data_IF_502764033891
#
_entry.id   IF_502764033891
#
_cell.length_a   1.000
_cell.length_b   1.000
_cell.length_c   1.000
_cell.angle_alpha   90.00
_cell.angle_beta   90.00
_cell.angle_gamma   90.00
#
_symmetry.space_group_name_H-M   'P 1'
#
loop_
_entity.id
_entity.type
_entity.pdbx_description
1 polymer ?
#
# COMPACT_ATOMS: atom_id res chain seq x y z
N UNK A 1 9.70 3.85 -19.34
CA UNK A 1 8.78 4.92 -18.92
C UNK A 1 8.42 4.73 -16.80
N UNK A 2 8.99 3.31 -16.40
CA UNK A 2 9.30 3.28 -15.12
C UNK A 2 10.54 2.38 -14.35
N UNK A 3 11.00 2.93 -13.75
CA UNK A 3 11.82 2.38 -12.42
C UNK A 3 11.04 1.49 -11.48
N UNK A 4 10.96 0.28 -11.49
CA UNK A 4 10.36 -0.38 -10.42
C UNK A 4 11.55 -1.10 -9.32
N UNK A 5 11.38 -1.05 -8.01
CA UNK A 5 12.13 -1.20 -7.18
C UNK A 5 12.20 -1.53 -6.16
N UNK A 6 12.69 -2.39 -5.29
CA UNK A 6 12.98 -3.00 -3.96
C UNK A 6 13.54 -1.58 -3.27
N UNK A 7 12.44 -1.32 -2.22
CA UNK A 7 13.16 -0.37 -0.90
C UNK A 7 14.77 -0.88 -0.32
N UNK A 8 15.60 -1.83 -0.81
CA UNK A 8 16.80 -2.07 -0.40
C UNK A 8 17.41 -1.02 -0.14
N UNK A 9 18.89 -1.12 0.98
CA UNK A 9 19.77 0.06 0.88
C UNK A 9 20.15 0.45 0.31
N UNK A 10 21.00 -0.47 -1.53
CA UNK A 10 21.50 0.04 -2.95
C UNK A 10 20.26 0.70 -3.58
N UNK A 11 18.69 0.42 -3.37
CA UNK A 11 18.32 0.92 -4.26
C UNK A 11 17.72 2.50 -3.46
N UNK A 12 17.77 2.59 -2.37
CA UNK A 12 17.46 4.24 -1.38
C UNK A 12 18.75 4.55 -2.06
N UNK A 13 20.12 3.99 -2.30
CA UNK A 13 21.39 4.66 -2.03
C UNK A 13 21.61 5.40 -3.81
N UNK A 14 20.62 4.40 -4.67
CA UNK A 14 20.64 4.85 -6.20
C UNK A 14 19.47 5.87 -6.60
N UNK A 15 18.35 5.90 -5.37
CA UNK A 15 17.13 7.16 -5.36
C UNK A 15 17.77 8.69 -4.89
N UNK A 16 18.96 8.48 -3.69
CA UNK A 16 19.23 9.48 -3.28
C UNK A 16 20.80 10.28 -4.44
N UNK A 17 21.17 9.33 -5.21
CA UNK A 17 21.85 9.49 -6.29
C UNK A 17 21.37 10.36 -7.20
N UNK A 18 20.17 9.42 -7.84
CA UNK A 18 18.98 10.36 -8.85
C UNK A 18 18.41 12.12 -8.19
N UNK A 19 18.92 12.32 -6.88
CA UNK A 19 17.96 12.99 -6.33
C UNK A 19 16.37 12.84 -5.98
N UNK A 20 15.54 11.22 -6.25
CA UNK A 20 14.63 10.63 -6.21
C UNK A 20 14.45 10.11 -4.99
N UNK A 21 12.97 9.90 -4.24
CA UNK A 21 12.38 9.17 -3.16
C UNK A 21 12.67 10.44 -2.22
N UNK A 22 12.94 11.35 -2.04
CA UNK A 22 12.38 12.79 -0.85
C UNK A 22 10.92 12.61 -1.09
N UNK A 23 10.29 12.16 0.24
CA UNK A 23 8.99 12.06 0.16
C UNK A 23 9.43 12.12 2.08
N UNK A 24 8.20 13.15 3.15
CA UNK A 24 8.23 13.57 4.24
C UNK A 24 7.22 14.64 4.64
N UNK A 25 6.83 14.72 5.63
CA UNK A 25 5.94 15.62 5.57
C UNK A 25 5.86 16.98 5.28
N UNK A 26 6.90 17.56 5.32
CA UNK A 26 7.37 19.00 5.15
C UNK A 26 8.10 19.03 3.64
N UNK A 27 8.31 17.97 2.89
CA UNK A 27 9.53 17.85 2.14
C UNK A 27 8.68 18.05 0.68
N UNK A 28 9.21 18.48 -0.61
CA UNK A 28 8.27 18.39 -1.59
C UNK A 28 8.91 16.74 -1.89
N UNK A 29 7.78 15.89 -3.24
CA UNK A 29 7.78 14.83 -3.41
C UNK A 29 8.81 14.77 -4.75
N UNK A 30 9.92 13.99 -4.62
CA UNK A 30 10.38 13.87 -6.07
C UNK A 30 10.35 12.49 -6.29
N UNK A 31 9.88 12.10 -7.07
CA UNK A 31 8.95 10.53 -7.85
C UNK A 31 9.60 10.63 -9.23
N UNK A 32 10.31 11.13 -10.01
CA UNK A 32 11.01 11.06 -11.08
C UNK A 32 12.29 11.97 -11.93
N UNK A 33 13.04 11.86 -12.79
CA UNK A 33 14.25 12.32 -13.38
C UNK A 33 13.68 12.60 -14.95
N UNK A 34 14.06 13.43 -15.60
CA UNK A 34 14.29 13.72 -17.05
C UNK A 34 15.42 12.26 -17.50
N UNK A 35 14.44 11.51 -19.04
CA UNK A 35 14.88 10.31 -19.58
C UNK A 35 16.17 10.76 -20.15
N UNK A 36 17.43 10.36 -20.07
CA UNK A 36 18.63 10.55 -19.96
C UNK A 36 18.58 11.19 -21.60
N UNK A 37 18.33 10.58 -22.93
CA UNK A 37 17.99 10.60 -24.18
C UNK A 37 17.19 11.65 -25.03
N UNK A 38 16.06 11.67 -24.00
CA UNK A 38 14.73 12.17 -24.44
C UNK A 38 14.23 13.39 -23.25
N UNK A 39 14.52 14.94 -23.53
CA UNK A 39 14.02 15.54 -22.48
C UNK A 39 12.13 16.05 -22.34
N UNK A 40 11.60 15.29 -23.14
CA UNK A 40 10.41 15.46 -23.32
C UNK A 40 9.92 14.39 -22.38
N UNK A 41 10.52 13.66 -22.02
CA UNK A 41 10.20 12.27 -21.22
C UNK A 41 10.38 12.27 -19.54
N UNK A 42 9.43 11.73 -19.00
CA UNK A 42 9.67 11.47 -17.40
C UNK A 42 10.33 10.08 -16.91
N UNK A 43 11.23 9.59 -15.79
CA UNK A 43 11.37 8.63 -15.86
C UNK A 43 10.79 8.22 -14.01
N UNK A 44 9.82 7.43 -14.39
CA UNK A 44 9.34 7.57 -12.61
C UNK A 44 9.74 6.56 -11.84
N UNK A 45 9.92 6.57 -10.78
CA UNK A 45 10.20 5.46 -9.56
C UNK A 45 9.48 5.15 -8.81
N UNK A 46 9.49 3.76 -8.61
CA UNK A 46 7.95 3.15 -8.35
C UNK A 46 8.29 1.71 -7.01
N UNK A 47 8.19 2.02 -5.73
CA UNK A 47 8.82 1.12 -5.25
C UNK A 47 7.36 -0.53 -5.27
N UNK A 48 8.21 -1.62 -5.06
CA UNK A 48 7.31 -2.59 -4.90
C UNK A 48 5.97 -2.69 -4.22
N UNK A 49 5.03 -2.88 -4.60
CA UNK A 49 3.97 -2.53 -3.67
C UNK A 49 3.33 -3.57 -2.78
N UNK A 50 3.73 -4.85 -3.37
CA UNK A 50 3.60 -5.77 -2.37
C UNK A 50 4.85 -6.29 -1.02
N UNK A 51 6.41 -5.22 -1.31
CA UNK A 51 7.27 -5.20 -0.18
C UNK A 51 6.33 -3.77 0.70
N UNK A 52 6.14 -3.10 0.31
CA UNK A 52 5.52 -1.78 0.99
C UNK A 52 4.17 -2.13 1.98
N UNK A 53 3.41 -3.12 1.37
CA UNK A 53 2.40 -3.67 2.13
C UNK A 53 2.72 -4.36 3.21
N UNK A 54 3.56 -5.44 2.97
CA UNK A 54 4.69 -5.94 3.72
C UNK A 54 4.93 -5.45 5.09
N UNK A 55 5.72 -4.23 4.32
CA UNK A 55 6.84 -2.87 5.44
C UNK A 55 5.65 -2.37 6.10
N UNK A 56 4.27 -2.44 5.64
CA UNK A 56 3.16 -1.79 6.47
C UNK A 56 2.49 -2.08 7.51
N UNK A 57 2.23 -3.44 7.34
CA UNK A 57 2.03 -4.80 8.57
C UNK A 57 3.37 -4.42 9.28
N UNK A 58 4.34 -4.96 9.27
CA UNK A 58 5.27 -4.71 10.40
C UNK A 58 5.40 -3.94 10.94
N UNK A 59 4.96 -2.69 10.34
CA UNK A 59 5.33 -1.05 10.85
C UNK A 59 4.18 -0.84 12.11
N UNK A 60 3.05 -1.73 11.58
CA UNK A 60 2.10 -1.69 12.86
C UNK A 60 2.26 -2.56 13.32
N UNK A 61 2.95 -3.53 13.42
CA UNK A 61 2.79 -5.06 14.69
C UNK A 61 4.16 -4.83 15.53
N UNK A 62 5.41 -3.46 15.12
CA UNK A 62 6.25 -3.20 16.22
C UNK A 62 5.88 -1.83 16.61
N UNK A 63 5.32 -0.98 16.18
CA UNK A 63 4.90 0.18 16.45
C UNK A 63 3.47 0.09 17.32
N UNK A 64 2.90 -0.54 17.30
CA UNK A 64 1.37 -1.25 18.12
C UNK A 64 0.35 0.23 17.79
N UNK A 65 0.67 1.00 17.46
CA UNK A 65 -0.14 2.37 17.11
C UNK A 65 0.30 2.76 15.77
N UNK A 66 -0.86 3.50 14.80
CA UNK A 66 -0.41 4.56 13.78
C UNK A 66 -1.68 5.64 13.73
N UNK A 67 -1.60 6.88 14.44
CA UNK A 67 -1.97 8.20 14.67
C UNK A 67 -2.40 8.78 13.53
N UNK A 68 -3.50 8.82 13.02
CA UNK A 68 -3.85 9.53 11.51
C UNK A 68 -4.60 11.46 12.02
N UNK A 69 -4.60 12.24 10.51
CA UNK A 69 -4.35 13.49 10.72
C UNK A 69 -5.58 13.51 11.42
N UNK A 70 -5.98 14.66 11.59
CA UNK A 70 -7.30 15.40 12.08
C UNK A 70 -8.13 15.80 11.10
N UNK A 71 -7.57 16.25 10.03
CA UNK A 71 -8.47 16.19 8.77
C UNK A 71 -9.11 15.00 8.25
N UNK A 72 -7.88 13.83 7.96
CA UNK A 72 -8.79 12.92 7.98
C UNK A 72 -9.94 12.03 8.51
N UNK A 73 -9.50 12.65 9.97
CA UNK A 73 -10.31 11.61 11.80
C UNK A 73 -11.74 12.63 11.32
N UNK A 74 -12.23 13.93 11.17
CA UNK A 74 -13.02 14.88 11.17
C UNK A 74 -14.00 14.67 9.89
N UNK A 75 -13.40 14.63 8.82
CA UNK A 75 -13.89 14.08 7.54
C UNK A 75 -14.54 13.07 7.51
N UNK A 76 -14.50 12.04 8.39
CA UNK A 76 -14.87 10.34 8.88
C UNK A 76 -15.65 10.61 9.59
N UNK A 77 -16.13 11.32 10.64
CA UNK A 77 -16.29 11.29 11.55
C UNK A 77 -16.13 10.28 13.01
N UNK A 78 -14.88 10.07 12.71
CA UNK A 78 -14.26 8.91 13.66
C UNK A 78 -13.90 9.44 15.17
N UNK A 79 -14.00 8.47 16.43
CA UNK A 79 -14.46 8.75 17.35
C UNK A 79 -12.81 8.81 18.30
N UNK A 80 -12.10 8.38 17.39
CA UNK A 80 -10.51 8.15 17.83
C UNK A 80 -9.89 8.54 16.20
N UNK A 81 -8.68 8.98 16.54
CA UNK A 81 -7.55 9.26 15.06
C UNK A 81 -6.38 8.25 14.96
N UNK A 82 -6.76 6.87 16.26
CA UNK A 82 -5.84 6.31 16.10
C UNK A 82 -6.16 5.42 15.90
N UNK A 83 -5.31 3.93 15.05
CA UNK A 83 -5.40 2.48 14.66
C UNK A 83 -4.68 1.93 15.33
N UNK A 84 -4.88 1.02 16.06
CA UNK A 84 -4.61 0.02 16.94
C UNK A 84 -4.35 -1.76 16.97
N UNK A 85 -3.25 -1.68 16.79
CA UNK A 85 -3.20 -3.27 16.28
C UNK A 85 -3.59 -4.40 17.27
N UNK A 86 -3.91 -3.80 18.70
CA UNK A 86 -4.50 -5.26 19.17
C UNK A 86 -6.14 -4.94 18.45
N UNK A 87 -6.77 -4.50 18.26
CA UNK A 87 -7.85 -4.14 17.92
C UNK A 87 -7.98 -5.52 16.68
N UNK A 88 -6.90 -5.67 16.01
CA UNK A 88 -6.43 -7.09 15.29
C UNK A 88 -6.17 -8.05 15.75
N UNK A 89 -5.02 -8.53 16.26
CA UNK A 89 -5.27 -9.21 17.82
C UNK A 89 -6.84 -10.17 18.51
N UNK A 90 -7.21 -9.26 18.64
CA UNK A 90 -8.83 -9.42 19.84
C UNK A 90 -9.66 -9.79 18.38
N UNK A 91 -9.65 -9.46 17.36
CA UNK A 91 -10.16 -9.56 16.30
C UNK A 91 -9.96 -11.48 15.56
N UNK A 92 -9.06 -11.57 15.96
CA UNK A 92 -8.47 -13.23 15.77
C UNK A 92 -8.60 -13.90 16.62
N UNK A 93 -8.26 -13.17 18.38
CA UNK A 93 -8.50 -14.33 18.99
C UNK A 93 -10.40 -14.72 19.49
N UNK A 94 -11.14 -13.89 19.02
CA UNK A 94 -12.31 -13.46 19.37
C UNK A 94 -12.95 -14.86 18.12
N UNK A 95 -12.73 -15.13 17.53
CA UNK A 95 -13.40 -16.07 15.82
C UNK A 95 -12.57 -17.48 16.54
N UNK A 96 -11.32 -17.58 17.42
CA UNK A 96 -10.69 -18.49 17.29
C UNK A 96 -11.83 -19.75 17.96
N UNK A 97 -12.76 -19.51 18.64
CA UNK A 97 -13.73 -20.52 19.07
C UNK A 97 -14.76 -20.37 18.72
N UNK A 98 -15.01 -19.73 17.50
CA UNK A 98 -16.43 -19.30 16.83
C UNK A 98 -15.72 -20.76 15.40
N UNK A 99 -17.18 -21.08 15.22
CA UNK A 99 -17.30 -22.13 13.92
C UNK A 99 -16.82 -21.72 13.01
N UNK A 100 -17.94 -20.82 12.78
CA UNK A 100 -18.12 -19.62 11.43
C UNK A 100 -17.06 -18.45 11.64
N UNK A 101 -15.91 -18.62 11.08
CA UNK A 101 -14.81 -17.31 11.21
C UNK A 101 -15.09 -15.99 10.87
N UNK A 102 -15.44 -14.97 10.81
CA UNK A 102 -15.94 -13.57 10.26
C UNK A 102 -14.61 -13.75 9.42
N UNK A 103 -13.30 -13.78 9.67
CA UNK A 103 -11.53 -13.92 9.07
C UNK A 103 -11.53 -14.86 9.06
N UNK A 104 -11.22 -16.32 8.26
CA UNK A 104 -10.90 -17.14 8.90
C UNK A 104 -8.98 -17.15 8.15
N UNK A 105 -8.89 -16.07 7.62
CA UNK A 105 -7.34 -15.88 6.57
C UNK A 105 -6.19 -15.09 7.97
N UNK A 106 -6.86 -14.50 9.00
CA UNK A 106 -5.81 -14.05 9.75
C UNK A 106 -6.14 -14.85 10.97
N UNK A 107 -4.65 -15.22 11.62
CA UNK A 107 -4.38 -15.98 12.67
C UNK A 107 -3.76 -15.89 13.83
N UNK A 108 -3.96 -15.98 15.52
CA UNK A 108 -3.29 -15.27 16.34
C UNK A 108 -1.48 -15.10 16.38
N UNK A 109 -1.60 -16.31 15.84
CA UNK A 109 0.42 -16.56 15.15
C UNK A 109 1.11 -15.54 14.21
N UNK A 110 -0.45 -14.86 13.16
CA UNK A 110 0.25 -13.88 12.03
C UNK A 110 0.74 -12.89 12.98
N UNK A 111 0.87 -12.43 14.47
CA UNK A 111 0.85 -11.05 14.60
C UNK A 111 2.47 -11.58 15.21
N UNK A 112 2.92 -12.61 15.01
CA UNK A 112 3.65 -13.45 16.15
C UNK A 112 5.07 -12.59 15.12
N UNK A 113 6.48 -12.22 15.63
CA UNK A 113 7.38 -11.91 15.18
C UNK A 113 8.37 -12.51 14.06
N UNK A 114 7.70 -13.46 13.78
CA UNK A 114 8.74 -15.13 13.10
C UNK A 114 8.98 -14.16 11.62
N UNK A 115 10.31 -14.86 11.49
CA UNK A 115 11.40 -13.46 10.17
C UNK A 115 10.75 -14.97 9.06
N UNK A 116 10.38 -15.79 9.06
CA UNK A 116 9.56 -16.72 7.46
C UNK A 116 8.64 -15.69 7.17
N UNK A 117 7.73 -15.24 8.41
CA UNK A 117 6.23 -14.92 8.28
C UNK A 117 6.26 -13.28 7.72
N UNK A 118 7.48 -12.80 7.77
CA UNK A 118 8.09 -11.84 7.12
C UNK A 118 8.14 -11.50 5.79
N UNK A 119 8.24 -12.55 5.22
CA UNK A 119 8.72 -12.72 3.20
C UNK A 119 6.94 -12.66 2.95
N UNK A 120 6.45 -13.04 3.30
CA UNK A 120 4.80 -13.58 2.76
C UNK A 120 4.08 -12.43 2.34
N UNK A 121 3.73 -11.87 0.92
CA UNK A 121 2.96 -10.97 1.20
C UNK A 121 1.49 -11.15 1.00
N UNK A 122 0.89 -12.33 0.96
CA UNK A 122 -0.06 -12.99 0.95
C UNK A 122 -0.84 -12.77 2.21
N UNK A 123 0.64 -12.97 3.59
CA UNK A 123 -0.36 -12.19 5.03
C UNK A 123 -0.60 -11.19 4.96
N UNK A 124 0.38 -10.36 4.61
CA UNK A 124 -0.28 -8.85 4.77
C UNK A 124 -1.36 -8.77 3.70
N UNK A 125 -1.46 -8.80 2.38
CA UNK A 125 -2.80 -8.98 2.12
C UNK A 125 -3.78 -9.52 2.91
N UNK A 126 -4.15 -10.79 3.68
CA UNK A 126 -5.29 -11.12 3.97
C UNK A 126 -5.18 -10.27 5.31
N UNK A 127 -4.41 -9.81 6.12
CA UNK A 127 -4.44 -8.39 7.29
C UNK A 127 -4.49 -7.41 6.75
N UNK A 128 -4.63 -6.72 5.99
CA UNK A 128 -5.35 -5.66 5.31
C UNK A 128 -6.08 -5.80 4.13
N UNK A 129 -7.02 -6.65 4.44
CA UNK A 129 -8.08 -6.99 3.48
C UNK A 129 -9.28 -6.23 4.26
N UNK A 130 -10.39 -6.56 3.01
CA UNK A 130 -12.28 -6.07 3.38
C UNK A 130 -12.69 -6.82 4.48
N UNK A 131 -12.64 -8.26 4.37
CA UNK A 131 -13.14 -8.60 5.29
C UNK A 131 -12.65 -8.98 6.60
N UNK A 132 -11.41 -8.12 6.98
CA UNK A 132 -10.90 -7.67 8.21
C UNK A 132 -11.57 -6.49 8.19
N UNK A 133 -12.04 -5.40 7.34
CA UNK A 133 -12.07 -4.12 7.95
C UNK A 133 -13.67 -4.52 8.15
N UNK A 134 -14.60 -5.31 7.42
CA UNK A 134 -15.64 -5.37 7.65
C UNK A 134 -16.32 -6.40 8.97
N UNK A 135 -15.03 -6.98 9.35
CA UNK A 135 -15.46 -7.75 10.62
C UNK A 135 -15.33 -6.95 11.70
N UNK A 136 -14.43 -6.18 11.73
CA UNK A 136 -13.93 -4.96 12.85
C UNK A 136 -15.33 -3.57 12.98
N UNK A 137 -15.91 -3.92 11.56
CA UNK A 137 -17.32 -2.94 11.62
C UNK A 137 -19.00 -3.52 12.17
N UNK A 138 -18.28 -4.97 11.93
CA UNK A 138 -19.78 -5.60 12.28
C UNK A 138 -19.10 -5.55 14.02
N UNK A 139 -18.21 -5.81 14.75
CA UNK A 139 -18.13 -6.09 16.36
C UNK A 139 -18.87 -4.90 16.38
N UNK A 140 -17.82 -3.19 16.20
CA UNK A 140 -18.56 -2.23 16.65
C UNK A 140 -20.24 -2.12 16.23
N UNK A 141 -21.32 -3.34 15.76
CA UNK A 141 -22.73 -3.07 15.98
C UNK A 141 -23.05 -4.12 17.17
N UNK A 142 -22.37 -4.64 17.79
CA UNK A 142 -22.44 -5.65 18.86
C UNK A 142 -21.61 -5.04 20.38
N UNK A 143 -20.67 -4.18 19.88
CA UNK A 143 -19.72 -3.95 21.35
C UNK A 143 -19.36 -2.33 21.22
N UNK A 144 -19.78 -1.28 21.86
CA UNK A 144 -19.90 0.25 21.59
C UNK A 144 -18.68 0.59 21.37
N UNK A 145 -17.61 -0.28 21.46
CA UNK A 145 -16.26 0.21 21.36
C UNK A 145 -16.05 1.10 19.51
N UNK A 146 -16.22 2.33 19.25
CA UNK A 146 -16.54 3.37 18.68
C UNK A 146 -14.63 3.14 18.09
N UNK A 147 -13.82 2.71 18.75
CA UNK A 147 -12.31 3.02 18.21
C UNK A 147 -11.96 1.54 17.45
N UNK A 148 -12.58 0.60 16.96
CA UNK A 148 -12.52 -0.12 16.11
C UNK A 148 -13.47 0.22 14.72
N UNK A 149 -13.82 1.55 14.77
CA UNK A 149 -14.22 2.18 13.41
C UNK A 149 -13.17 2.92 12.65
N UNK A 150 -11.91 3.32 13.49
CA UNK A 150 -11.17 4.09 12.57
C UNK A 150 -9.85 3.07 12.47
N UNK A 151 -10.00 1.49 12.97
CA UNK A 151 -8.79 0.59 12.39
C UNK A 151 -9.76 -0.16 11.41
N UNK A 152 -10.73 0.11 11.20
CA UNK A 152 -11.57 -0.95 10.25
C UNK A 152 -11.68 0.17 8.74
N UNK A 153 -11.69 1.26 9.07
CA UNK A 153 -11.76 2.21 8.09
C UNK A 153 -10.16 2.58 7.59
N UNK A 154 -9.26 2.29 8.32
CA UNK A 154 -7.80 2.74 7.97
C UNK A 154 -7.39 1.17 6.83
N UNK A 155 -7.94 -0.12 7.63
CA UNK A 155 -7.58 -1.52 6.55
C UNK A 155 -8.22 -1.46 5.29
N UNK A 156 -9.42 -0.88 5.79
CA UNK A 156 -10.45 -0.68 3.87
C UNK A 156 -9.53 0.41 3.12
N UNK A 157 -8.96 1.58 3.68
CA UNK A 157 -8.43 2.45 2.70
C UNK A 157 -6.86 1.97 2.08
N UNK A 158 -5.96 0.77 2.64
CA UNK A 158 -5.01 0.32 2.24
C UNK A 158 -5.23 -0.93 1.52
N UNK A 159 -6.69 -1.60 1.65
CA UNK A 159 -6.79 -2.80 0.63
C UNK A 159 -7.54 -2.04 -0.40
N UNK A 160 -7.87 -0.72 -0.79
CA UNK A 160 -8.37 -0.38 -2.10
C UNK A 160 -7.26 0.73 -2.82
N UNK A 161 -6.33 1.06 -1.77
CA UNK A 161 -5.24 1.30 -2.33
C UNK A 161 -4.41 0.21 -3.07
N UNK A 162 -3.89 -0.97 -2.69
CA UNK A 162 -3.00 -1.73 -2.39
C UNK A 162 -3.89 -2.61 -3.96
N UNK A 163 -5.24 -2.59 -3.87
CA UNK A 163 -5.79 -3.13 -4.78
C UNK A 163 -5.82 -2.12 -6.50
N UNK A 164 -5.78 -1.12 -6.26
CA UNK A 164 -5.54 -0.15 -7.32
C UNK A 164 -4.00 -0.13 -8.08
N UNK A 165 -3.05 -0.61 -6.84
CA UNK A 165 -1.61 0.09 -7.58
C UNK A 165 -1.56 -1.72 -8.07
N UNK A 166 -2.01 -2.79 -7.73
CA UNK A 166 -1.91 -4.11 -8.18
C UNK A 166 -2.90 -4.43 -9.37
N UNK A 167 -3.96 -3.65 -9.74
CA UNK A 167 -4.57 -4.19 -10.62
C UNK A 167 -4.52 -4.59 -12.00
N UNK A 168 -4.75 -6.03 -12.35
CA UNK A 168 -4.16 -6.46 -13.70
C UNK A 168 -5.36 -6.71 -14.36
N UNK A 169 -6.28 -5.91 -14.61
CA UNK A 169 -7.75 -6.10 -15.66
C UNK A 169 -8.24 -4.78 -15.64
N UNK A 170 -8.15 -4.62 -16.70
CA UNK A 170 -9.31 -2.86 -17.38
C UNK A 170 -9.79 -2.29 -16.99
N UNK A 171 -11.11 -3.30 -15.94
CA UNK A 171 -12.20 -2.59 -14.85
C UNK A 171 -11.46 -2.58 -13.53
N UNK A 172 -10.08 -2.71 -12.97
CA UNK A 172 -9.53 -2.63 -12.07
C UNK A 172 -8.49 -1.34 -12.00
N UNK A 173 -8.15 -1.27 -13.45
CA UNK A 173 -7.15 -0.43 -13.81
C UNK A 173 -7.58 0.92 -13.63
N UNK A 174 -6.48 1.80 -13.92
CA UNK A 174 -6.73 3.38 -13.57
C UNK A 174 -6.63 3.13 -15.39
N UNK A 175 -8.78 3.58 -15.77
CA UNK A 175 -8.76 3.93 -16.95
C UNK A 175 -9.91 5.31 -17.46
N UNK A 176 -9.56 5.47 -18.54
CA UNK A 176 -10.20 6.75 -19.08
C UNK A 176 -10.49 6.42 -20.44
N UNK A 177 -11.88 6.25 -20.48
CA UNK A 177 -12.64 6.52 -21.87
C UNK A 177 -13.22 7.63 -22.50
N UNK A 178 -12.12 8.04 -23.75
CA UNK A 178 -12.62 9.82 -23.86
C UNK A 178 -14.30 9.92 -24.29
N UNK A 179 -15.33 8.75 -24.70
CA UNK A 179 -16.78 9.40 -24.42
C UNK A 179 -17.42 8.61 -23.30
N UNK A 180 -16.71 7.91 -22.27
CA UNK A 180 -17.13 7.18 -21.31
C UNK A 180 -17.38 8.27 -20.08
N UNK A 181 -18.83 9.27 -19.67
CA UNK A 181 -18.31 10.12 -18.52
C UNK A 181 -17.88 8.91 -17.14
N UNK A 182 -18.44 7.87 -16.97
CA UNK A 182 -18.70 6.61 -16.07
C UNK A 182 -17.32 6.83 -15.62
N UNK A 183 -16.41 6.14 -17.00
CA UNK A 183 -14.88 5.99 -16.68
C UNK A 183 -14.21 7.41 -16.22
N UNK A 184 -14.30 8.34 -16.81
CA UNK A 184 -14.13 10.00 -16.78
C UNK A 184 -13.95 10.00 -15.17
N UNK A 185 -15.10 10.26 -14.54
CA UNK A 185 -15.38 10.35 -12.96
C UNK A 185 -14.64 8.88 -12.43
N UNK A 186 -14.41 7.35 -12.26
CA UNK A 186 -14.25 6.71 -12.00
C UNK A 186 -12.47 7.11 -11.72
N UNK A 187 -12.11 7.73 -12.92
CA UNK A 187 -10.48 7.80 -13.20
C UNK A 187 -10.34 8.74 -12.35
N UNK A 188 -10.77 9.91 -11.94
CA UNK A 188 -10.81 11.07 -11.09
C UNK A 188 -10.56 10.94 -9.79
N UNK A 189 -12.11 9.87 -9.09
CA UNK A 189 -12.10 9.75 -8.16
C UNK A 189 -10.66 8.70 -7.39
N UNK A 190 -10.59 7.71 -8.14
CA UNK A 190 -9.14 7.48 -8.23
C UNK A 190 -8.22 8.11 -7.97
N UNK A 191 -7.50 8.89 -8.82
CA UNK A 191 -6.66 9.90 -8.50
C UNK A 191 -6.64 10.59 -7.32
N UNK A 192 -7.62 11.47 -7.23
CA UNK A 192 -8.15 12.05 -5.99
C UNK A 192 -8.33 10.83 -4.86
N UNK A 193 -8.64 9.59 -4.61
CA UNK A 193 -7.73 8.88 -3.35
C UNK A 193 -6.97 8.36 -3.38
N UNK A 194 -5.81 8.34 -4.61
CA UNK A 194 -4.36 8.05 -4.28
C UNK A 194 -3.79 9.37 -3.82
N UNK A 195 -4.23 10.27 -3.99
CA UNK A 195 -3.68 11.84 -3.66
C UNK A 195 -4.06 12.29 -2.11
N UNK A 196 -5.30 11.64 -1.45
CA UNK A 196 -5.95 11.48 -0.22
C UNK A 196 -5.00 10.43 0.59
N UNK A 197 -4.50 9.28 0.05
CA UNK A 197 -3.22 8.40 0.69
C UNK A 197 -1.97 9.02 0.65
N UNK A 198 -1.61 10.14 -0.44
CA UNK A 198 -0.09 11.01 -0.28
C UNK A 198 -0.32 11.08 0.78
N UNK A 199 -1.71 12.24 1.28
CA UNK A 199 -2.07 13.71 2.33
C UNK A 199 -1.83 12.42 3.91
N UNK A 200 -2.36 10.71 4.13
CA UNK A 200 -2.51 10.53 5.00
C UNK A 200 -1.36 9.98 5.78
N UNK A 201 -0.25 9.33 4.71
CA UNK A 201 0.57 8.89 4.68
C UNK A 201 1.95 9.86 5.09
N UNK A 202 1.96 11.66 4.79
CA UNK A 202 2.74 11.90 5.13
C UNK A 202 2.41 12.77 6.15
N UNK A 203 1.17 12.87 6.86
CA UNK A 203 0.86 13.72 8.38
C UNK A 203 0.64 12.58 9.70
N UNK A 204 0.33 11.17 8.81
CA UNK A 204 0.09 10.27 9.54
C UNK A 204 1.19 9.84 10.60
N UNK A 205 1.67 9.40 12.14
CA UNK A 205 2.47 9.16 13.31
C UNK A 205 2.34 7.84 13.20
N UNK A 206 3.76 7.44 13.63
CA UNK A 206 3.49 5.62 13.46
C UNK A 206 4.39 5.72 15.06
N UNK A 207 3.94 4.72 16.11
CA UNK A 207 4.02 4.66 17.16
C UNK A 207 3.92 5.65 18.30
N UNK A 208 5.05 6.01 19.01
CA UNK A 208 5.13 7.17 20.25
C UNK A 208 6.14 7.94 19.44
N UNK A 209 6.80 7.86 18.21
CA UNK A 209 7.72 8.48 17.74
C UNK A 209 7.49 9.91 16.47
N UNK A 210 8.02 10.42 16.13
CA UNK A 210 7.84 11.47 15.05
C UNK A 210 8.26 11.44 13.76
N UNK A 211 9.22 9.93 14.07
CA UNK A 211 10.58 10.04 13.09
C UNK A 211 9.75 9.09 11.77
N UNK A 212 9.54 9.74 10.71
CA UNK A 212 9.06 9.26 9.06
C UNK A 212 9.70 7.94 8.89
N UNK A 213 8.82 7.23 8.90
CA UNK A 213 9.30 5.47 8.66
C UNK A 213 9.35 5.56 6.59
N UNK A 214 10.45 4.39 6.68
CA UNK A 214 10.40 4.09 5.08
C UNK A 214 9.55 3.75 4.34
N UNK A 215 8.66 3.13 4.80
CA UNK A 215 7.00 2.70 4.26
C UNK A 215 6.57 4.10 4.18
N UNK A 216 6.26 4.86 4.61
CA UNK A 216 5.57 6.25 4.91
C UNK A 216 6.20 6.80 2.92
N UNK A 217 7.26 7.00 3.10
CA UNK A 217 8.05 7.41 2.08
C UNK A 217 7.95 6.40 0.72
N UNK A 218 8.10 5.41 0.82
CA UNK A 218 7.74 4.41 -0.19
C UNK A 218 6.40 4.59 -1.00
N UNK A 219 4.30 4.71 0.52
CA UNK A 219 3.80 4.45 0.04
C UNK A 219 3.65 5.79 -1.19
N UNK A 220 3.92 7.33 -0.65
CA UNK A 220 3.86 8.54 -1.29
C UNK A 220 4.20 8.52 -2.61
N UNK A 221 5.85 8.11 -2.81
CA UNK A 221 6.30 8.06 -4.20
C UNK A 221 5.68 7.08 -5.01
N UNK A 222 5.41 6.14 -4.57
CA UNK A 222 4.63 5.02 -5.22
C UNK A 222 3.32 5.81 -5.96
N UNK A 223 2.45 5.79 -4.99
CA UNK A 223 1.16 6.34 -5.24
C UNK A 223 1.38 8.07 -6.34
N UNK A 224 2.64 8.80 -5.58
CA UNK A 224 2.58 9.84 -6.87
C UNK A 224 3.34 9.61 -8.50
N UNK A 225 4.01 8.52 -8.34
CA UNK A 225 4.37 8.30 -9.27
C UNK A 225 3.51 7.28 -10.42
N UNK A 226 2.61 6.51 -10.00
CA UNK A 226 1.18 6.59 -10.26
C UNK A 226 0.34 7.47 -10.80
N UNK A 227 0.32 8.33 -10.06
CA UNK A 227 -0.61 9.33 -10.39
C UNK A 227 -0.33 10.09 -11.95
N UNK A 228 1.02 10.38 -11.54
CA UNK A 228 1.65 11.26 -12.56
C UNK A 228 2.00 10.11 -14.02
N UNK A 229 2.46 9.07 -13.78
CA UNK A 229 2.36 8.21 -14.98
C UNK A 229 0.59 7.86 -15.48
N UNK A 230 0.02 7.67 -14.70
CA UNK A 230 -1.16 7.79 -15.11
C UNK A 230 -2.19 8.76 -15.77
N UNK A 231 -1.69 9.97 -15.47
CA UNK A 231 -2.29 11.16 -16.24
C UNK A 231 -1.61 11.37 -17.65
N UNK A 232 -0.23 10.79 -17.50
CA UNK A 232 0.33 11.42 -18.62
C UNK A 232 0.31 10.26 -19.60
N UNK A 233 -0.39 8.89 -19.40
CA UNK A 233 -0.77 7.92 -20.38
C UNK A 233 -1.91 7.98 -20.71
N UNK A 234 -2.52 8.24 -20.04
CA UNK A 234 -3.97 7.67 -20.23
C UNK A 234 -4.87 8.13 -21.35
N UNK A 235 -3.92 9.82 -22.23
CA UNK A 235 -4.47 10.62 -23.05
C UNK A 235 -4.06 9.46 -24.51
N UNK A 236 -3.08 8.42 -24.15
CA UNK A 236 -2.48 7.60 -25.36
C UNK A 236 -2.82 6.56 -25.57
N UNK A 237 -3.45 5.93 -24.06
CA UNK A 237 -3.43 4.55 -23.85
C UNK A 237 -4.60 3.74 -23.61
N UNK A 238 -5.05 4.71 -22.93
CA UNK A 238 -6.61 4.52 -22.41
C UNK A 238 -6.63 4.17 -20.85
N UNK A 239 -5.57 3.40 -20.34
CA UNK A 239 -5.66 2.84 -18.92
C UNK A 239 -4.25 2.22 -18.80
N UNK A 240 -4.11 2.38 -17.40
CA UNK A 240 -2.62 1.68 -16.88
C UNK A 240 -3.15 0.81 -16.20
N UNK A 241 -2.11 -0.14 -16.17
CA UNK A 241 -2.14 -1.76 -14.74
C UNK A 241 -1.17 -1.52 -14.10
N UNK A 242 -1.70 -1.13 -12.88
CA UNK A 242 -1.15 -0.99 -11.66
C UNK A 242 0.06 -2.21 -11.31
N UNK A 243 -0.64 -3.61 -11.69
CA UNK A 243 0.35 -4.71 -11.65
C UNK A 243 1.36 -5.24 -12.40
N UNK A 244 1.72 -3.55 -13.63
CA UNK A 244 2.45 -4.08 -14.43
C UNK A 244 4.00 -3.04 -14.20
N UNK A 245 3.65 -2.42 -12.90
CA UNK A 245 4.83 -1.54 -12.51
C UNK A 245 5.57 -1.83 -11.15
N UNK A 246 4.77 -3.33 -10.47
CA UNK A 246 5.41 -3.62 -9.87
C UNK A 246 7.10 -4.48 -10.42
N UNK A 247 7.34 -5.41 -9.44
CA UNK A 247 8.50 -5.99 -9.68
C UNK A 247 8.66 -7.79 -9.85
N UNK A 248 7.27 -8.21 -9.29
CA UNK A 248 7.00 -9.39 -9.50
C UNK A 248 7.20 -10.19 -10.78
N UNK A 249 6.89 -9.67 -12.18
CA UNK A 249 7.77 -10.47 -13.16
C UNK A 249 8.79 -10.90 -13.05
N UNK A 250 10.19 -10.18 -12.11
CA UNK A 250 11.52 -10.73 -11.85
C UNK A 250 11.29 -11.77 -11.02
N UNK A 251 10.51 -11.34 -9.80
CA UNK A 251 10.52 -12.62 -8.73
C UNK A 251 10.01 -13.95 -9.55
N UNK A 252 8.98 -13.75 -10.00
CA UNK A 252 8.28 -15.11 -10.82
C UNK A 252 9.46 -15.65 -11.63
N UNK A 253 10.76 -15.22 -12.74
CA UNK A 253 11.28 -15.45 -13.29
C UNK A 253 12.13 -16.31 -12.10
N UNK A 254 12.87 -16.00 -11.31
CA UNK A 254 13.37 -16.58 -10.06
C UNK A 254 13.14 -17.35 -9.82
N UNK A 255 11.71 -17.56 -9.35
CA UNK A 255 10.49 -18.85 -9.09
C UNK A 255 10.94 -19.88 -9.95
N UNK A 256 10.99 -19.77 -11.38
CA UNK A 256 11.26 -20.61 -12.54
C UNK A 256 12.64 -21.08 -12.39
N UNK A 257 13.67 -20.39 -11.71
CA UNK A 257 15.12 -20.83 -11.75
C UNK A 257 15.12 -21.62 -11.06
N UNK A 258 14.58 -21.32 -9.36
CA UNK A 258 15.28 -22.08 -8.32
C UNK A 258 14.03 -22.97 -8.47
N UNK A 259 12.77 -23.46 -8.93
CA UNK A 259 12.04 -24.87 -9.32
C UNK A 259 13.05 -25.54 -9.89
N UNK A 260 13.69 -24.98 -10.63
CA UNK A 260 15.18 -26.08 -11.57
C UNK A 260 16.21 -26.68 -11.00
N UNK A 261 16.70 -25.53 -9.71
CA UNK A 261 17.51 -25.61 -9.24
C UNK A 261 17.46 -24.89 -7.95
N UNK A 262 17.22 -25.40 -6.60
CA UNK A 262 16.59 -24.67 -5.48
C UNK A 262 17.80 -23.11 -5.23
N UNK A 263 18.71 -23.59 -5.19
CA UNK A 263 20.14 -22.96 -4.99
C UNK A 263 21.09 -23.03 -6.20
N UNK A 264 20.93 -21.84 -7.37
CA UNK A 264 21.63 -21.98 -8.06
C UNK A 264 23.02 -21.61 -7.97
N UNK A 265 24.44 -22.11 -8.82
CA UNK A 265 25.35 -20.83 -8.19
C UNK A 265 25.39 -20.16 -9.58
N UNK A 266 26.52 -19.25 -10.08
CA UNK A 266 26.66 -17.95 -10.67
C UNK A 266 27.02 -19.01 -12.74
N UNK A 267 27.15 -20.19 -12.11
CA UNK A 267 28.23 -20.57 -13.82
C UNK A 267 26.92 -22.07 -14.10
#
# INVERSE_FOLDING_TARGET
>A
VVVPNDMGPNNLAMWRTFRVGFAGRHSLITNSIIYPVDNNRKLWFIADTGHLLKNLKYCLLNNKTITLPEKFTNANNLSSSVVYCSHLEELAELQENLQLKLTSKIKVDDFSSSTFQKMKVNKAKNFFSRDVSGSLKFITTQDPKKEYQTTALFIEIISKWFTVMTSHTPNLALRKLPRDEVSKNKFEQTIAFLESIIDIFQEMLVGNGTQFKPVQRGVIITSKSVIELSTYLINEKGYVLGGRLTSDCVENIFSCVRAKQPSPNAL
#
